data_IF_699342142389
#
_entry.id   IF_699342142389
#
_cell.length_a   1.000
_cell.length_b   1.000
_cell.length_c   1.000
_cell.angle_alpha   90.00
_cell.angle_beta   90.00
_cell.angle_gamma   90.00
#
_symmetry.space_group_name_H-M   'P 1'
#
loop_
_entity.id
_entity.type
_entity.pdbx_description
1 polymer ?
#
# COMPACT_ATOMS: atom_id res chain seq x y z
N UNK A 1 23.05 4.25 9.65
CA UNK A 1 23.18 3.62 10.81
C UNK A 1 22.28 3.84 11.78
N UNK A 2 21.80 4.89 12.55
CA UNK A 2 20.96 5.63 13.23
C UNK A 2 19.49 4.85 13.36
N UNK A 3 19.09 4.73 11.64
CA UNK A 3 18.15 4.04 11.46
C UNK A 3 17.95 2.53 11.79
N UNK A 4 19.24 1.58 11.66
CA UNK A 4 18.94 0.16 12.21
C UNK A 4 18.34 -0.01 13.93
N UNK A 5 19.29 0.63 14.25
CA UNK A 5 19.36 0.51 15.94
C UNK A 5 17.92 1.02 16.27
N UNK A 6 17.19 2.14 15.76
CA UNK A 6 16.09 2.49 16.67
C UNK A 6 14.86 1.38 16.08
N UNK A 7 14.69 0.87 14.83
CA UNK A 7 14.24 -0.25 14.31
C UNK A 7 14.69 -1.56 15.34
N UNK A 8 15.71 -1.89 15.54
CA UNK A 8 16.09 -3.15 16.42
C UNK A 8 15.38 -2.72 17.53
N UNK A 9 15.29 -2.15 18.41
CA UNK A 9 14.72 -1.54 19.39
C UNK A 9 12.90 -1.45 19.29
N UNK A 10 12.46 -1.40 18.73
CA UNK A 10 11.23 -1.22 18.07
C UNK A 10 10.39 -2.64 17.83
N UNK A 11 11.45 -3.09 17.15
CA UNK A 11 11.37 -4.55 16.96
C UNK A 11 11.21 -5.61 18.43
N UNK A 12 12.16 -5.39 19.52
CA UNK A 12 12.23 -5.57 21.02
C UNK A 12 11.02 -5.61 21.36
N UNK A 13 10.89 -3.76 21.51
CA UNK A 13 9.42 -3.62 21.61
C UNK A 13 7.90 -3.91 21.40
N UNK A 14 8.25 -5.04 20.38
CA UNK A 14 7.45 -5.38 19.38
C UNK A 14 5.93 -4.43 18.68
N UNK A 15 6.54 -3.16 18.45
CA UNK A 15 5.95 -2.05 17.82
C UNK A 15 5.96 -2.23 16.07
N UNK A 16 6.81 -3.02 15.73
CA UNK A 16 7.48 -3.05 14.43
C UNK A 16 7.86 -4.58 14.04
N UNK A 17 8.54 -4.74 12.65
CA UNK A 17 8.95 -6.14 12.30
C UNK A 17 9.55 -5.95 10.91
N UNK A 18 10.07 -6.51 10.10
CA UNK A 18 10.74 -6.75 8.97
C UNK A 18 10.17 -7.36 7.75
N UNK A 19 8.69 -7.95 8.23
CA UNK A 19 8.23 -8.98 7.52
C UNK A 19 6.54 -8.52 7.60
N UNK A 20 5.80 -8.36 6.89
CA UNK A 20 3.85 -8.41 6.69
C UNK A 20 3.55 -9.07 7.44
N UNK A 21 2.63 -9.10 8.14
CA UNK A 21 1.36 -9.99 8.65
C UNK A 21 0.37 -10.32 7.64
N UNK A 22 -0.04 -11.20 7.75
CA UNK A 22 -0.55 -12.11 6.39
C UNK A 22 -1.71 -11.19 6.12
N UNK A 23 -2.88 -10.75 7.16
CA UNK A 23 -3.32 -9.48 6.59
C UNK A 23 -3.21 -8.34 5.90
N UNK A 24 -2.06 -7.96 6.60
CA UNK A 24 -1.09 -6.91 5.88
C UNK A 24 -0.53 -7.18 4.26
N UNK A 25 0.01 -8.54 4.09
CA UNK A 25 0.60 -8.80 3.03
C UNK A 25 -0.74 -9.33 2.03
N UNK A 26 -2.27 -9.89 2.07
CA UNK A 26 -3.13 -9.53 1.50
C UNK A 26 -3.98 -8.09 1.23
N UNK A 27 -4.01 -7.38 1.96
CA UNK A 27 -3.93 -5.71 1.39
C UNK A 27 -3.37 -5.45 0.39
N UNK A 28 -2.16 -4.94 0.85
CA UNK A 28 -1.28 -4.89 -0.11
C UNK A 28 -1.45 -5.18 -1.79
N UNK A 29 -1.37 -6.83 -2.03
CA UNK A 29 -1.05 -7.27 -2.74
C UNK A 29 -2.14 -7.18 -3.73
N UNK A 30 -3.85 -7.09 -2.79
CA UNK A 30 -4.98 -6.60 -3.89
C UNK A 30 -4.69 -5.39 -4.44
N UNK A 31 -4.12 -4.21 -3.27
CA UNK A 31 -4.00 -2.74 -3.74
C UNK A 31 -3.04 -2.70 -5.18
N UNK A 32 -2.16 -3.48 -4.95
CA UNK A 32 -1.26 -3.41 -5.74
C UNK A 32 -1.91 -3.65 -7.37
N UNK A 33 -2.41 -5.18 -7.05
CA UNK A 33 -2.80 -5.69 -8.24
C UNK A 33 -4.19 -4.71 -9.00
N UNK A 34 -4.64 -3.90 -8.33
CA UNK A 34 -5.42 -3.08 -8.81
C UNK A 34 -4.90 -1.67 -9.82
N UNK A 35 -3.64 -1.24 -9.46
CA UNK A 35 -2.71 -0.74 -10.55
C UNK A 35 -3.19 -1.28 -11.85
N UNK A 36 -2.82 -0.01 -13.04
CA UNK A 36 -2.56 -0.10 -14.49
C UNK A 36 -0.92 -0.99 -14.24
N UNK A 37 -0.67 -2.23 -14.81
CA UNK A 37 0.48 -2.69 -15.51
C UNK A 37 1.87 -1.87 -15.14
N UNK A 38 1.90 -0.79 -15.99
CA UNK A 38 3.12 -0.26 -15.51
C UNK A 38 3.34 0.32 -14.13
N UNK A 39 2.39 0.81 -13.57
CA UNK A 39 2.41 1.51 -12.26
C UNK A 39 2.39 0.01 -11.17
N UNK A 40 1.17 -0.94 -11.33
CA UNK A 40 1.57 -2.15 -10.43
C UNK A 40 3.04 -2.54 -10.39
N UNK A 41 4.09 -2.68 -11.55
CA UNK A 41 5.25 -2.92 -12.09
C UNK A 41 6.03 -2.01 -10.71
N UNK A 42 6.07 -0.84 -11.36
CA UNK A 42 6.29 -0.04 -10.33
C UNK A 42 6.48 0.00 -8.71
N UNK A 43 5.33 -0.57 -8.31
CA UNK A 43 4.95 0.01 -7.24
C UNK A 43 5.54 -1.70 -6.66
N UNK A 44 5.39 -2.98 -7.25
CA UNK A 44 6.09 -3.96 -6.45
C UNK A 44 7.29 -4.23 -6.10
N UNK A 45 8.28 -2.88 -7.48
CA UNK A 45 9.44 -3.14 -7.39
C UNK A 45 9.73 -2.08 -6.38
N UNK A 46 9.04 -1.41 -5.66
CA UNK A 46 9.30 -0.63 -4.46
C UNK A 46 9.22 -1.35 -3.18
N UNK A 47 8.23 -1.94 -3.10
CA UNK A 47 8.28 -3.06 -1.92
C UNK A 47 8.89 -4.12 -1.87
N UNK A 48 9.57 -4.43 -3.01
CA UNK A 48 10.85 -5.76 -3.12
C UNK A 48 12.56 -4.95 -2.53
N UNK A 49 11.94 -3.55 -2.53
CA UNK A 49 13.43 -3.02 -1.64
C UNK A 49 12.91 -3.08 0.11
N UNK A 50 14.21 -3.46 0.73
CA UNK A 50 14.04 -3.66 1.98
C UNK A 50 13.45 -2.83 2.46
N UNK A 51 12.88 -2.77 3.95
CA UNK A 51 11.71 -1.82 4.63
C UNK A 51 11.88 -2.73 6.17
N UNK A 52 11.10 -1.78 6.88
CA UNK A 52 11.08 -2.10 8.22
C UNK A 52 9.51 -1.42 8.69
N UNK A 53 8.02 -2.43 8.73
CA UNK A 53 6.91 -2.28 9.31
C UNK A 53 7.08 -1.38 10.36
N UNK A 54 6.64 -0.60 10.73
CA UNK A 54 6.59 0.16 12.10
C UNK A 54 4.99 0.43 12.03
N UNK A 55 4.36 -0.22 13.26
CA UNK A 55 2.99 -0.47 13.74
C UNK A 55 2.66 0.71 14.70
N UNK A 56 1.88 1.70 13.73
CA UNK A 56 0.91 2.77 14.79
C UNK A 56 -0.28 2.17 15.42
N UNK A 57 -0.66 2.86 16.48
CA UNK A 57 -2.18 2.74 16.95
C UNK A 57 -2.70 0.97 17.07
N UNK A 58 -1.93 0.15 17.67
CA UNK A 58 -2.37 -1.30 17.80
C UNK A 58 -1.75 -2.10 17.06
N UNK A 59 -1.45 -1.47 15.55
CA UNK A 59 -1.28 -2.38 14.10
C UNK A 59 -2.09 -2.08 12.92
N UNK A 60 -2.95 -0.56 13.75
CA UNK A 60 -4.03 -0.35 12.44
C UNK A 60 -3.45 0.45 11.35
N UNK A 61 -2.44 1.31 11.40
CA UNK A 61 -1.61 1.77 10.64
C UNK A 61 0.20 1.21 10.61
N UNK A 62 0.02 0.29 9.70
CA UNK A 62 1.84 -0.16 9.74
C UNK A 62 2.33 0.59 8.39
N UNK A 63 3.42 1.41 8.59
CA UNK A 63 4.00 2.28 7.90
C UNK A 63 5.54 1.65 7.35
N UNK A 64 5.93 1.91 5.86
CA UNK A 64 6.91 1.18 5.74
C UNK A 64 7.84 2.31 5.08
N UNK A 65 9.14 1.84 5.78
CA UNK A 65 10.43 2.57 6.18
C UNK A 65 11.31 2.15 5.46
N UNK A 66 11.23 2.90 4.31
CA UNK A 66 12.33 1.98 3.60
C UNK A 66 14.17 2.49 4.06
N UNK A 67 14.78 1.61 4.02
CA UNK A 67 16.48 1.82 4.28
C UNK A 67 17.01 2.30 3.52
N UNK A 68 16.43 2.00 2.14
CA UNK A 68 17.34 2.93 0.48
C UNK A 68 16.13 3.17 -0.33
N UNK A 69 15.00 3.55 -0.91
CA UNK A 69 14.86 3.90 -1.96
C UNK A 69 15.43 4.31 -2.78
N UNK A 70 15.13 3.82 -4.36
CA UNK A 70 15.96 3.52 -5.86
C UNK A 70 14.55 4.90 -5.89
N UNK A 71 15.41 6.37 -6.01
CA UNK A 71 14.22 7.31 -6.75
C UNK A 71 13.44 6.95 -8.12
N UNK A 72 14.68 6.22 -9.05
CA UNK A 72 14.00 5.62 -10.18
C UNK A 72 12.53 5.03 -10.15
N UNK A 73 12.33 4.19 -8.83
CA UNK A 73 11.31 3.46 -8.75
C UNK A 73 10.05 4.39 -7.95
N UNK A 74 10.00 5.61 -7.82
CA UNK A 74 8.80 6.48 -7.57
C UNK A 74 7.83 6.87 -8.87
N UNK A 75 6.62 6.26 -8.61
CA UNK A 75 5.50 6.33 -9.39
C UNK A 75 5.26 8.06 -9.86
N UNK A 76 5.07 8.42 -11.41
CA UNK A 76 4.72 9.45 -11.66
C UNK A 76 3.60 9.64 -12.06
N UNK A 77 3.39 10.94 -12.87
CA UNK A 77 2.23 11.13 -12.82
C UNK A 77 1.28 11.73 -12.36
N UNK A 78 -0.12 11.36 -11.93
CA UNK A 78 -1.41 11.79 -11.08
C UNK A 78 -0.80 10.94 -9.78
N UNK A 79 -0.76 9.75 -9.39
CA UNK A 79 -0.59 9.69 -8.50
C UNK A 79 0.87 10.26 -7.82
N UNK A 80 2.01 10.62 -8.80
CA UNK A 80 2.98 10.35 -8.12
C UNK A 80 3.44 11.91 -7.41
N UNK A 81 2.07 12.90 -6.65
CA UNK A 81 2.26 13.68 -5.77
C UNK A 81 1.17 13.71 -4.58
N UNK A 82 1.22 14.23 -3.10
CA UNK A 82 0.10 14.11 -2.62
C UNK A 82 -0.24 12.62 -1.81
N UNK A 83 -1.20 12.48 -1.60
CA UNK A 83 -1.29 11.23 -0.76
C UNK A 83 -3.01 10.74 -1.56
N UNK A 84 -2.74 9.50 -1.57
CA UNK A 84 -3.67 8.48 -2.89
C UNK A 84 -4.02 7.31 -1.70
N UNK A 85 -5.59 6.88 -1.84
CA UNK A 85 -5.30 5.59 -0.82
C UNK A 85 -6.58 5.22 -2.12
N UNK A 86 -5.96 3.82 -2.34
CA UNK A 86 -7.00 2.66 -2.73
C UNK A 86 -6.89 1.84 -1.45
N UNK A 87 -8.44 1.01 -1.87
CA UNK A 87 -9.43 1.05 -0.75
C UNK A 87 -10.07 -0.46 -1.41
N UNK A 88 -9.32 -1.25 -0.24
CA UNK A 88 -9.59 -2.77 0.01
C UNK A 88 -10.87 -3.04 0.48
N UNK A 89 -11.69 -3.80 0.30
CA UNK A 89 -12.93 -3.80 1.12
C UNK A 89 -12.56 -5.43 1.59
N UNK A 90 -12.03 -5.94 3.18
CA UNK A 90 -11.84 -7.60 3.52
C UNK A 90 -13.44 -7.73 4.05
N UNK A 91 -13.87 -9.11 3.38
CA UNK A 91 -14.40 -9.89 4.04
C UNK A 91 -14.23 -10.93 5.07
N UNK A 92 -14.55 -10.20 6.20
CA UNK A 92 -14.21 -12.17 7.68
C UNK A 92 -15.84 -12.38 7.66
N UNK A 93 -16.17 -13.40 8.11
CA UNK A 93 -17.45 -14.24 7.46
C UNK A 93 -18.02 -12.98 7.14
N UNK A 94 -18.63 -12.77 8.09
CA UNK A 94 -20.32 -12.13 7.48
C UNK A 94 -20.03 -10.18 7.52
N UNK A 95 -18.87 -9.83 8.05
CA UNK A 95 -18.42 -8.67 8.15
C UNK A 95 -17.79 -8.32 6.89
N UNK A 96 -17.91 -6.60 7.06
CA UNK A 96 -16.84 -5.94 5.95
C UNK A 96 -16.21 -4.79 6.35
N UNK A 97 -14.61 -4.88 6.12
CA UNK A 97 -14.34 -4.01 6.45
C UNK A 97 -13.05 -3.09 5.27
N UNK A 98 -13.09 -1.88 5.95
CA UNK A 98 -12.40 -1.19 4.61
C UNK A 98 -11.11 -0.94 5.04
N UNK A 99 -10.51 -1.38 4.25
CA UNK A 99 -8.80 -1.47 4.48
C UNK A 99 -8.51 -0.30 3.46
N UNK A 100 -6.92 0.41 3.24
CA UNK A 100 -6.36 1.11 2.51
C UNK A 100 -5.16 1.11 2.43
N UNK A 101 -4.48 1.17 1.09
CA UNK A 101 -3.23 1.46 0.71
C UNK A 101 -2.65 2.67 0.74
N UNK A 102 -1.94 2.82 1.29
CA UNK A 102 -1.56 4.56 0.64
C UNK A 102 -0.50 4.66 0.10
N UNK A 103 -0.52 5.25 -1.30
CA UNK A 103 0.39 6.09 -1.61
C UNK A 103 0.83 7.03 -1.29
N UNK A 104 1.93 8.11 -0.79
CA UNK A 104 2.52 9.21 -0.79
C UNK A 104 3.54 9.67 -1.37
N UNK A 105 3.04 11.04 -2.30
CA UNK A 105 4.41 11.44 -3.53
C UNK A 105 4.46 10.54 -4.11
N UNK A 106 3.94 9.32 -4.58
CA UNK A 106 4.34 7.84 -5.80
C UNK A 106 5.24 6.93 -4.52
N UNK A 107 5.14 6.90 -3.52
CA UNK A 107 5.80 5.82 -3.05
C UNK A 107 4.70 4.87 -2.26
N UNK A 108 4.21 4.13 -2.13
CA UNK A 108 3.88 2.85 -1.46
C UNK A 108 4.18 2.86 0.00
N UNK A 109 3.66 3.80 0.79
CA UNK A 109 3.71 4.58 1.71
C UNK A 109 3.42 3.45 3.08
N UNK A 110 2.29 2.83 2.97
CA UNK A 110 1.51 1.83 4.51
C UNK A 110 -0.10 1.44 4.24
N UNK A 111 -0.46 1.14 5.38
CA UNK A 111 -2.01 0.37 5.57
C UNK A 111 -2.53 0.99 6.16
N UNK A 112 -3.51 1.34 6.22
CA UNK A 112 -4.76 1.64 7.49
C UNK A 112 -5.99 0.70 7.30
N UNK A 113 -6.24 0.23 8.64
CA UNK A 113 -7.48 -0.55 8.96
C UNK A 113 -7.75 -0.44 10.19
N UNK A 114 -9.15 -0.50 10.15
CA UNK A 114 -10.50 0.33 10.85
C UNK A 114 -10.29 -0.58 12.19
N UNK A 115 -9.69 -1.78 12.41
CA UNK A 115 -9.17 -2.34 13.45
C UNK A 115 -7.79 -2.91 13.84
N UNK A 116 -7.95 -3.12 15.48
CA UNK A 116 -5.81 -3.07 15.88
C UNK A 116 -5.65 -4.71 15.00
N UNK A 117 -4.46 -5.03 14.93
CA UNK A 117 -3.53 -5.80 14.41
C UNK A 117 -3.93 -7.35 14.85
N UNK A 118 -4.32 -7.37 16.30
CA UNK A 118 -4.77 -8.56 16.75
C UNK A 118 -6.03 -9.11 16.45
N UNK A 119 -6.97 -8.13 15.64
CA UNK A 119 -8.39 -8.43 15.56
C UNK A 119 -8.31 -9.20 14.05
N UNK A 120 -7.18 -9.34 13.33
CA UNK A 120 -7.01 -10.26 12.41
C UNK A 120 -6.16 -11.82 12.37
N UNK A 121 -6.14 -11.56 13.83
CA UNK A 121 -4.94 -13.02 14.02
C UNK A 121 -6.05 -13.95 13.87
N UNK A 122 -5.40 -15.08 13.12
CA UNK A 122 -6.35 -16.44 13.03
C UNK A 122 -7.83 -16.14 12.53
N UNK A 123 -7.93 -15.10 11.89
CA UNK A 123 -9.34 -14.41 10.63
C UNK A 123 -8.74 -15.10 9.33
N UNK A 124 -9.98 -16.33 9.18
CA UNK A 124 -10.17 -16.11 7.47
C UNK A 124 -10.61 -14.92 6.81
N UNK A 125 -10.12 -14.24 5.66
CA UNK A 125 -9.63 -12.87 5.43
C UNK A 125 -10.15 -13.54 3.53
N UNK A 126 -10.75 -13.10 3.33
CA UNK A 126 -11.02 -12.58 1.59
C UNK A 126 -10.77 -11.13 1.11
N UNK A 127 -10.64 -10.89 -0.24
CA UNK A 127 -10.57 -9.82 -0.86
C UNK A 127 -11.70 -9.71 -1.42
N UNK A 128 -12.94 -8.69 -1.16
CA UNK A 128 -13.87 -8.32 -1.79
C UNK A 128 -14.58 -7.47 -2.92
N UNK A 129 -13.80 -5.98 -2.86
CA UNK A 129 -13.36 -5.42 -3.80
C UNK A 129 -12.15 -3.78 -3.67
N UNK A 130 -11.96 -3.67 -4.58
CA UNK A 130 -10.52 -2.77 -4.76
C UNK A 130 -10.92 -1.41 -5.51
N UNK A 131 -11.20 -0.62 -4.68
CA UNK A 131 -11.71 0.65 -5.73
C UNK A 131 -10.34 2.26 -4.99
N UNK A 132 -10.38 2.73 -5.72
CA UNK A 132 -9.78 4.21 -5.73
C UNK A 132 -10.64 5.43 -4.70
N UNK A 133 -9.87 6.00 -4.10
CA UNK A 133 -10.93 7.09 -3.38
C UNK A 133 -11.68 8.70 -4.60
N UNK A 134 -12.53 8.47 -4.34
CA UNK A 134 -13.31 9.43 -5.68
C UNK A 134 -12.14 10.98 -5.44
N UNK A 135 -12.08 11.43 -4.21
CA UNK A 135 -11.92 12.71 -3.77
C UNK A 135 -10.50 12.65 -3.73
N UNK A 136 -9.61 11.76 -4.41
CA UNK A 136 -8.10 11.77 -4.74
C UNK A 136 -8.00 12.35 -6.42
N UNK A 137 -8.53 11.23 -7.40
CA UNK A 137 -8.74 10.99 -8.55
C UNK A 137 -9.48 11.13 -9.55
N UNK A 138 -9.78 11.30 -10.28
CA UNK A 138 -10.61 10.03 -11.48
C UNK A 138 -9.38 9.72 -11.78
N UNK A 139 -9.58 8.27 -11.40
CA UNK A 139 -8.48 7.27 -11.81
C UNK A 139 -9.57 6.87 -13.41
N UNK A 140 -10.32 7.13 -13.78
CA UNK A 140 -10.94 6.46 -15.20
C UNK A 140 -10.34 8.23 -16.25
N UNK A 141 -9.80 9.10 -15.65
CA UNK A 141 -9.33 10.16 -16.76
C UNK A 141 -7.93 9.34 -16.78
N UNK A 142 -7.12 9.13 -15.84
CA UNK A 142 -5.84 8.28 -16.08
C UNK A 142 -5.80 7.29 -17.19
N UNK A 143 -6.66 5.86 -16.94
CA UNK A 143 -6.90 5.10 -17.37
C UNK A 143 -7.38 5.53 -18.98
N UNK A 144 -8.24 6.32 -19.27
CA UNK A 144 -8.44 6.90 -20.42
C UNK A 144 -7.51 7.53 -21.46
N UNK A 145 -6.70 8.11 -20.72
CA UNK A 145 -5.48 8.91 -21.83
C UNK A 145 -4.60 7.72 -21.88
N UNK A 146 -4.40 6.91 -21.13
CA UNK A 146 -3.43 5.49 -21.30
C UNK A 146 -4.13 4.60 -22.43
N UNK A 147 -5.05 4.72 -22.39
CA UNK A 147 -5.65 4.11 -24.02
C UNK A 147 -5.89 4.85 -25.25
N UNK A 148 -5.85 6.42 -25.23
CA UNK A 148 -5.99 7.60 -26.16
C UNK A 148 -4.67 7.46 -26.11
N UNK A 149 -3.35 7.42 -25.44
CA UNK A 149 -2.66 7.98 -25.93
C UNK A 149 -1.39 7.17 -27.13
N UNK A 150 -2.25 6.49 -27.95
CA UNK A 150 -1.29 5.49 -28.88
C UNK A 150 -1.68 5.61 -30.49
N UNK A 151 -2.68 6.87 -30.62
CA UNK A 151 -2.73 7.21 -31.72
C UNK A 151 -2.85 9.00 -32.27
N UNK A 152 -1.45 9.19 -32.43
CA UNK A 152 -1.16 10.37 -33.17
C UNK A 152 0.05 10.31 -33.46
N UNK A 153 0.90 9.28 -34.53
CA UNK A 153 2.34 9.70 -35.19
C UNK A 153 2.03 9.45 -36.52
N UNK A 154 1.44 10.41 -37.32
CA UNK A 154 2.23 11.00 -38.76
C UNK A 154 3.37 11.66 -38.68
#
# INVERSE_FOLDING_TARGET
MLGYLSDGLRFLSFEGSWSLKPHEALTLNAALAWLPGDLENTARKQIAQRFFVERMSGGRVPCFRYYRMDPGLKIEGPLGSGDHFINVVLKIGRRRLNAKCVLHDGVVFGLEFPKPGSFFKNADIEVGSVSCDETAFSYTAVLDRAEHGIDSGD
#
